data_IF_362091637691
#
_entry.id   IF_362091637691
#
_cell.length_a   1.000
_cell.length_b   1.000
_cell.length_c   1.000
_cell.angle_alpha   90.00
_cell.angle_beta   90.00
_cell.angle_gamma   90.00
#
_symmetry.space_group_name_H-M   'P 1'
#
loop_
_entity.id
_entity.type
_entity.pdbx_description
1 polymer ?
#
# COMPACT_ATOMS: atom_id res chain seq x y z
N UNK A 1 -7.30 19.27 -15.31
CA UNK A 1 -6.74 18.55 -15.77
C UNK A 1 -7.57 17.64 -16.07
N UNK A 2 -7.23 17.12 -17.28
CA UNK A 2 -8.61 15.96 -18.06
C UNK A 2 -8.46 14.39 -17.46
N UNK A 3 -6.97 13.79 -17.26
CA UNK A 3 -7.41 12.61 -16.55
C UNK A 3 -5.79 12.70 -15.63
N UNK A 4 -6.20 12.10 -14.90
CA UNK A 4 -5.27 12.42 -13.24
C UNK A 4 -4.45 10.68 -13.07
N UNK A 5 -3.46 10.33 -13.70
CA UNK A 5 -3.16 8.87 -13.35
C UNK A 5 -2.25 9.06 -12.02
N UNK A 6 -1.78 8.24 -11.56
CA UNK A 6 -0.60 8.39 -10.33
C UNK A 6 0.13 8.80 -10.72
N UNK A 7 1.23 8.65 -11.74
CA UNK A 7 2.53 9.72 -11.97
C UNK A 7 1.88 11.21 -11.54
N UNK A 8 1.05 11.53 -12.20
CA UNK A 8 0.63 13.11 -12.43
C UNK A 8 0.13 13.58 -10.47
N UNK A 9 -0.36 12.75 -10.02
CA UNK A 9 -0.35 13.05 -8.70
C UNK A 9 1.21 12.95 -7.74
N UNK A 10 2.08 11.96 -8.01
CA UNK A 10 3.33 12.11 -7.78
C UNK A 10 4.31 12.82 -8.15
N UNK A 11 4.20 12.85 -9.28
CA UNK A 11 4.58 14.74 -9.95
C UNK A 11 4.38 15.66 -9.22
N UNK A 12 2.89 16.29 -8.78
CA UNK A 12 2.72 17.15 -8.17
C UNK A 12 3.21 17.44 -6.39
N UNK A 13 3.27 16.39 -5.93
CA UNK A 13 3.36 16.25 -4.76
C UNK A 13 4.96 16.49 -4.65
N UNK A 14 6.04 15.95 -5.38
CA UNK A 14 6.99 16.15 -5.73
C UNK A 14 7.78 17.95 -6.19
N UNK A 15 6.78 17.82 -7.18
CA UNK A 15 6.81 19.46 -7.02
C UNK A 15 7.29 20.27 -5.58
N UNK A 16 5.68 20.05 -5.09
CA UNK A 16 5.61 20.90 -3.64
C UNK A 16 7.01 20.74 -2.57
N UNK A 17 7.61 19.80 -2.77
CA UNK A 17 9.10 19.54 -2.10
C UNK A 17 9.76 20.14 -2.77
N UNK A 18 9.93 20.22 -3.92
CA UNK A 18 10.92 21.05 -4.59
C UNK A 18 11.10 22.34 -4.40
N UNK A 19 9.96 22.87 -4.17
CA UNK A 19 9.34 24.62 -3.96
C UNK A 19 9.31 24.87 -2.04
N UNK A 20 9.84 24.13 -1.32
CA UNK A 20 9.20 24.33 0.46
C UNK A 20 7.94 24.52 0.73
N UNK A 21 6.76 23.97 0.15
CA UNK A 21 5.23 24.26 -0.14
C UNK A 21 5.47 22.96 0.67
N UNK A 22 5.61 22.60 1.78
CA UNK A 22 5.35 21.01 2.51
C UNK A 22 4.36 20.88 3.10
N UNK A 23 3.89 21.88 3.99
CA UNK A 23 2.06 21.42 4.15
C UNK A 23 1.37 21.16 2.57
N UNK A 24 0.93 22.09 1.97
CA UNK A 24 0.52 22.25 0.84
C UNK A 24 0.51 21.04 0.19
N UNK A 25 2.04 20.23 0.27
CA UNK A 25 1.81 18.95 -0.81
C UNK A 25 1.73 17.89 0.67
N UNK A 26 1.60 17.95 1.73
CA UNK A 26 0.51 17.37 2.75
C UNK A 26 -0.66 17.34 2.31
N UNK A 27 -1.17 18.38 2.48
CA UNK A 27 -2.59 18.16 2.25
C UNK A 27 -2.99 17.70 1.05
N UNK A 28 -2.30 18.09 -0.62
CA UNK A 28 -2.60 17.67 -1.77
C UNK A 28 -2.64 16.19 -1.15
N UNK A 29 -1.76 15.63 -0.92
CA UNK A 29 -1.61 13.77 -0.43
C UNK A 29 -3.08 13.64 0.00
N UNK A 30 -3.49 14.14 0.92
CA UNK A 30 -5.11 13.98 1.89
C UNK A 30 -6.24 14.31 0.61
N UNK A 31 -5.93 15.03 -0.18
CA UNK A 31 -7.19 15.14 -1.32
C UNK A 31 -6.68 14.11 -2.43
N UNK A 32 -5.61 13.26 -2.79
CA UNK A 32 -5.22 12.45 -3.49
C UNK A 32 -6.35 11.38 -2.63
N UNK A 33 -5.76 10.39 -0.79
CA UNK A 33 -6.33 9.44 -0.60
C UNK A 33 -7.84 10.03 -0.47
N UNK A 34 -8.45 10.79 -0.53
CA UNK A 34 -9.96 10.96 -0.83
C UNK A 34 -10.53 11.16 -1.79
N UNK A 35 -10.00 11.08 -3.36
CA UNK A 35 -10.48 10.92 -4.21
C UNK A 35 -11.35 9.60 -4.55
N UNK A 36 -12.00 10.12 -5.41
CA UNK A 36 -13.15 9.08 -5.74
C UNK A 36 -12.34 7.42 -6.18
N UNK A 37 -11.39 7.80 -7.48
CA UNK A 37 -10.69 6.96 -7.94
C UNK A 37 -9.93 6.11 -6.89
N UNK A 38 -9.61 6.58 -6.24
CA UNK A 38 -8.79 5.93 -4.97
C UNK A 38 -9.38 4.94 -3.66
N UNK A 39 -10.07 5.75 -3.66
CA UNK A 39 -11.59 5.26 -2.67
C UNK A 39 -12.03 3.94 -3.54
N UNK A 40 -12.53 3.90 -4.79
CA UNK A 40 -12.45 2.67 -5.41
C UNK A 40 -11.51 1.84 -6.05
N UNK A 41 -10.43 2.15 -5.90
CA UNK A 41 -9.60 1.51 -6.13
C UNK A 41 -8.38 1.25 -6.95
N UNK A 42 -9.17 2.39 -8.30
CA UNK A 42 -8.44 2.38 -9.16
C UNK A 42 -6.96 3.06 -9.67
N UNK A 43 -6.54 3.78 -8.66
CA UNK A 43 -5.59 4.27 -8.12
C UNK A 43 -5.34 4.48 -6.54
N UNK A 44 -4.05 4.01 -6.53
CA UNK A 44 -3.58 3.68 -4.99
C UNK A 44 -1.93 4.74 -4.80
N UNK A 45 -1.45 5.23 -3.83
CA UNK A 45 -0.09 5.65 -3.63
C UNK A 45 0.74 4.57 -3.73
N UNK A 46 1.60 4.67 -4.49
CA UNK A 46 2.51 3.98 -4.61
C UNK A 46 3.58 4.56 -3.44
N UNK A 47 4.62 3.35 -3.45
CA UNK A 47 6.30 3.13 -2.54
C UNK A 47 6.55 4.89 -3.04
N UNK A 48 6.33 5.44 -4.07
CA UNK A 48 7.65 6.41 -4.24
C UNK A 48 6.33 8.01 -3.74
N UNK A 49 5.66 7.48 -4.17
CA UNK A 49 4.38 8.81 -3.39
C UNK A 49 4.32 9.14 -1.90
N UNK A 50 5.09 7.18 -0.97
CA UNK A 50 4.77 8.01 0.18
C UNK A 50 6.54 8.22 0.52
N UNK A 51 7.24 8.04 -0.56
CA UNK A 51 8.38 7.99 -0.36
C UNK A 51 8.81 9.77 -0.23
N UNK A 52 8.11 10.29 -1.21
CA UNK A 52 7.82 11.96 -1.37
C UNK A 52 7.10 12.69 -0.33
N UNK A 53 6.14 12.15 0.52
CA UNK A 53 4.97 12.84 1.44
C UNK A 53 5.93 12.94 2.64
N UNK A 54 6.66 11.52 2.73
CA UNK A 54 7.51 11.75 4.06
C UNK A 54 9.08 12.62 4.17
N UNK A 55 9.04 12.58 2.72
CA UNK A 55 10.16 13.72 2.70
C UNK A 55 9.47 14.99 2.75
N UNK A 56 8.34 15.41 2.48
CA UNK A 56 7.53 16.81 2.83
C UNK A 56 7.55 16.98 4.25
N UNK A 57 7.26 15.72 4.74
CA UNK A 57 7.16 15.59 6.29
C UNK A 57 8.04 16.33 7.32
N UNK A 58 9.28 15.52 6.79
CA UNK A 58 10.86 15.45 7.23
C UNK A 58 11.28 17.03 7.13
N UNK A 59 11.09 17.55 5.81
CA UNK A 59 11.28 18.93 5.81
C UNK A 59 10.35 20.14 6.65
N UNK A 60 9.02 19.96 7.50
CA UNK A 60 8.42 20.72 7.87
C UNK A 60 9.15 20.66 9.62
N UNK A 61 8.95 22.20 9.97
CA UNK A 61 9.41 22.48 11.17
C UNK A 61 8.19 22.06 12.28
N UNK A 62 9.32 21.71 13.52
CA UNK A 62 8.78 21.57 14.76
C UNK A 62 8.16 20.31 15.28
N UNK A 63 6.86 20.36 15.78
CA UNK A 63 6.20 18.97 15.82
C UNK A 63 5.07 18.95 14.85
N UNK A 64 4.87 19.76 14.15
CA UNK A 64 4.23 19.50 12.42
C UNK A 64 4.58 18.10 11.72
N UNK A 65 6.54 17.66 11.72
CA UNK A 65 6.81 16.58 11.14
C UNK A 65 6.46 15.76 12.16
N UNK A 66 6.72 15.03 13.41
CA UNK A 66 6.21 13.90 13.45
C UNK A 66 5.07 14.12 13.63
N UNK A 67 3.48 14.95 13.68
CA UNK A 67 2.83 14.76 13.84
C UNK A 67 1.97 14.33 12.26
N UNK A 68 2.19 14.80 11.31
CA UNK A 68 2.15 13.97 9.65
C UNK A 68 2.57 12.90 9.77
N UNK A 69 4.40 12.81 9.81
CA UNK A 69 4.69 11.38 9.41
C UNK A 69 4.14 10.32 10.02
N UNK A 70 3.55 10.97 12.02
CA UNK A 70 2.92 9.46 12.33
C UNK A 70 1.27 8.95 11.88
N UNK A 71 0.62 10.36 11.15
CA UNK A 71 -0.70 10.05 10.54
C UNK A 71 -0.82 9.62 9.23
N UNK A 72 0.66 9.99 8.32
CA UNK A 72 0.93 9.02 7.13
C UNK A 72 1.24 7.36 7.11
N UNK A 73 1.85 7.37 8.39
CA UNK A 73 2.48 5.99 8.72
C UNK A 73 1.22 4.89 8.99
N UNK A 74 0.35 5.73 9.52
CA UNK A 74 -0.63 4.71 10.33
C UNK A 74 -1.28 4.75 8.91
N UNK A 75 -1.36 5.20 8.09
CA UNK A 75 -2.68 5.32 6.73
C UNK A 75 -1.62 3.86 5.98
N UNK A 76 -0.37 4.44 6.10
CA UNK A 76 0.24 3.00 5.32
C UNK A 76 -0.22 1.63 5.99
N UNK A 77 -0.03 1.57 7.20
CA UNK A 77 -0.37 0.37 8.09
C UNK A 77 -1.28 -0.08 8.13
N UNK A 78 -2.74 0.67 7.84
CA UNK A 78 -3.99 0.44 7.89
C UNK A 78 -4.44 -0.19 6.64
N UNK A 79 -3.81 -0.03 5.67
CA UNK A 79 -3.94 -0.12 3.97
C UNK A 79 -3.48 -1.03 3.73
N UNK A 80 -2.43 -1.89 4.34
CA UNK A 80 -1.51 -3.06 4.08
C UNK A 80 -2.39 -4.15 5.17
N UNK A 81 -2.56 -3.61 6.86
CA UNK A 81 -3.55 -4.46 7.57
C UNK A 81 -4.93 -5.08 7.53
N UNK A 82 -5.79 -4.25 6.36
CA UNK A 82 -6.83 -4.28 6.20
C UNK A 82 -6.79 -5.42 4.73
N UNK A 83 -6.49 -5.19 3.93
CA UNK A 83 -6.11 -6.31 2.84
C UNK A 83 -5.68 -7.47 2.92
N UNK A 84 -4.35 -7.11 4.14
CA UNK A 84 -3.87 -8.63 4.66
C UNK A 84 -5.48 -9.72 5.62
N UNK A 85 -6.12 -8.66 6.30
CA UNK A 85 -6.73 -9.10 7.19
C UNK A 85 -8.19 -10.13 5.99
N UNK A 86 -8.54 -9.01 5.10
CA UNK A 86 -9.57 -9.53 3.86
C UNK A 86 -9.17 -10.96 3.16
N UNK A 87 -7.91 -11.01 3.06
CA UNK A 87 -7.19 -12.62 2.44
C UNK A 87 -6.97 -13.38 3.36
N UNK A 88 -7.35 -13.21 4.60
CA UNK A 88 -7.30 -13.92 6.28
C UNK A 88 -8.47 -14.73 5.94
N UNK A 89 -9.65 -13.59 6.07
CA UNK A 89 -11.27 -13.82 6.12
C UNK A 89 -12.00 -14.64 4.83
N UNK A 90 -10.91 -14.33 3.74
CA UNK A 90 -11.75 -15.15 2.26
C UNK A 90 -11.16 -16.81 2.57
N UNK A 91 -10.09 -16.36 3.02
CA UNK A 91 -9.06 -17.78 3.04
C UNK A 91 -10.07 -18.62 4.38
N UNK A 92 -10.08 -18.29 5.47
CA UNK A 92 -10.90 -18.99 6.48
C UNK A 92 -12.33 -18.93 6.10
N UNK A 93 -12.75 -18.67 5.23
CA UNK A 93 -14.28 -18.84 4.34
C UNK A 93 -14.08 -19.98 3.16
N UNK A 94 -13.52 -20.11 2.52
CA UNK A 94 -13.03 -20.67 1.56
C UNK A 94 -13.09 -20.22 0.40
N UNK A 95 -12.67 -18.82 0.16
CA UNK A 95 -13.65 -18.16 -0.55
C UNK A 95 -11.76 -17.70 -1.58
N UNK A 96 -11.65 -19.30 -2.07
CA UNK A 96 -9.88 -18.52 -2.51
C UNK A 96 -9.69 -17.58 -3.61
N UNK A 97 -11.03 -17.96 -4.25
CA UNK A 97 -10.98 -17.04 -6.10
C UNK A 97 -10.81 -15.50 -5.10
N UNK A 98 -11.58 -14.98 -4.22
CA UNK A 98 -11.75 -13.58 -3.46
C UNK A 98 -10.45 -13.12 -2.90
N UNK A 99 -10.05 -14.17 -1.66
CA UNK A 99 -8.40 -14.76 -1.53
C UNK A 99 -7.51 -13.98 -2.61
N UNK A 100 -7.34 -15.23 -3.23
CA UNK A 100 -6.51 -14.89 -4.26
C UNK A 100 -6.35 -13.43 -5.28
N UNK A 101 -7.92 -12.64 -5.64
CA UNK A 101 -8.06 -11.63 -6.51
C UNK A 101 -7.23 -10.47 -5.46
N UNK A 102 -8.09 -10.39 -4.10
CA UNK A 102 -7.36 -9.61 -3.23
C UNK A 102 -5.61 -9.60 -3.24
N UNK A 103 -5.19 -11.03 -3.10
CA UNK A 103 -4.01 -10.83 -3.01
C UNK A 103 -2.79 -10.25 -4.48
N UNK A 104 -3.55 -10.90 -4.93
CA UNK A 104 -3.02 -10.33 -6.90
C UNK A 104 -2.90 -9.19 -7.06
N UNK A 105 -4.02 -8.05 -6.13
CA UNK A 105 -3.84 -7.02 -6.66
C UNK A 105 -3.23 -6.15 -5.12
N UNK A 106 -2.80 -6.72 -4.67
CA UNK A 106 -1.97 -6.25 -3.77
C UNK A 106 -0.26 -5.46 -4.39
N UNK A 107 -0.11 -3.95 -4.36
CA UNK A 107 1.12 -3.98 -5.46
C UNK A 107 2.07 -4.07 -4.12
N UNK A 108 2.39 -4.01 -2.92
CA UNK A 108 3.36 -4.18 -1.90
C UNK A 108 2.51 -5.19 -1.39
N UNK A 109 3.09 -6.87 -1.09
CA UNK A 109 3.01 -7.54 -0.03
C UNK A 109 4.29 -7.86 0.82
N UNK A 110 3.87 -7.69 2.27
CA UNK A 110 4.56 -8.00 3.06
C UNK A 110 4.41 -8.98 3.74
N UNK A 111 5.46 -10.01 4.60
CA UNK A 111 5.75 -11.09 4.63
C UNK A 111 4.00 -11.67 5.32
N UNK A 112 3.63 -10.83 6.42
CA UNK A 112 2.49 -11.28 6.71
C UNK A 112 1.11 -11.39 5.50
N UNK A 113 1.42 -10.73 4.50
CA UNK A 113 0.24 -11.15 3.83
C UNK A 113 0.59 -11.93 2.83
N UNK A 114 1.96 -12.67 2.46
CA UNK A 114 2.27 -13.77 1.68
C UNK A 114 1.74 -15.24 2.71
N UNK A 115 2.09 -14.74 4.37
CA UNK A 115 2.17 -15.96 5.38
C UNK A 115 0.55 -16.16 5.19
N UNK A 116 -0.53 -14.90 5.14
CA UNK A 116 -1.80 -15.09 5.07
C UNK A 116 -2.41 -15.93 3.89
N UNK A 117 -1.97 -15.98 2.52
CA UNK A 117 -2.26 -16.64 1.67
C UNK A 117 -1.90 -17.80 1.52
N UNK A 118 -0.39 -17.90 2.03
CA UNK A 118 -0.14 -19.42 1.69
C UNK A 118 -1.09 -20.43 3.25
N UNK A 119 -1.36 -19.09 4.35
CA UNK A 119 -2.71 -20.23 5.16
C UNK A 119 -3.90 -20.47 4.89
N UNK A 120 -3.91 -19.38 4.04
CA UNK A 120 -5.48 -19.70 3.23
C UNK A 120 -5.71 -20.77 2.24
N UNK A 121 -4.47 -20.88 1.49
CA UNK A 121 -4.10 -22.37 0.26
C UNK A 121 -4.11 -23.37 1.14
N UNK A 122 -3.15 -23.95 2.41
CA UNK A 122 -3.16 -25.10 3.02
C UNK A 122 -4.42 -24.98 3.90
N UNK A 123 -5.31 -24.12 4.53
CA UNK A 123 -6.78 -24.74 5.33
C UNK A 123 -7.71 -25.31 4.23
N UNK A 124 -7.56 -24.96 3.12
CA UNK A 124 -8.43 -25.48 2.28
C UNK A 124 -7.86 -26.42 0.93
N UNK A 125 -6.59 -27.36 1.24
CA UNK A 125 -6.42 -28.40 0.43
C UNK A 125 -5.92 -28.19 -0.74
N UNK A 126 -5.29 -27.46 -1.04
CA UNK A 126 -4.26 -26.76 -1.74
C UNK A 126 -3.00 -26.31 -1.64
N UNK A 127 -2.10 -27.70 -1.06
CA UNK A 127 -0.95 -27.50 -0.18
C UNK A 127 0.28 -27.35 -1.45
N UNK A 128 -0.23 -28.01 -2.90
CA UNK A 128 1.26 -27.65 -4.27
C UNK A 128 1.09 -26.42 -3.86
N UNK A 129 -0.14 -25.32 -3.85
CA UNK A 129 0.01 -24.39 -4.60
C UNK A 129 0.92 -23.11 -3.54
N UNK A 130 0.13 -23.71 -2.47
CA UNK A 130 1.09 -23.23 -1.03
C UNK A 130 2.48 -22.83 -0.82
N UNK A 131 3.14 -24.18 -1.51
CA UNK A 131 4.32 -24.40 -1.57
C UNK A 131 4.92 -23.35 -2.62
N UNK A 132 4.36 -23.64 -3.62
CA UNK A 132 5.03 -22.87 -5.10
C UNK A 132 5.06 -21.44 -4.69
N UNK A 133 4.05 -20.46 -3.39
CA UNK A 133 4.10 -19.56 -3.43
C UNK A 133 5.00 -19.28 -2.35
N UNK A 134 5.34 -20.47 -1.11
CA UNK A 134 6.10 -19.92 -0.59
C UNK A 134 7.68 -20.07 -0.93
N UNK A 135 8.09 -21.11 -1.83
CA UNK A 135 9.47 -20.48 -3.01
C UNK A 135 9.23 -19.76 -3.35
N UNK A 136 8.53 -18.63 -4.16
CA UNK A 136 8.17 -17.96 -4.70
C UNK A 136 8.95 -16.67 -3.61
N UNK A 137 8.12 -16.73 -2.33
CA UNK A 137 8.31 -15.60 -1.35
C UNK A 137 10.13 -15.95 -0.69
N UNK A 138 10.44 -16.88 -1.07
CA UNK A 138 12.53 -17.16 -0.31
C UNK A 138 12.71 -16.43 -1.84
N UNK A 139 12.82 -16.89 -2.65
CA UNK A 139 13.49 -16.34 -3.68
C UNK A 139 13.57 -14.66 -3.53
N UNK A 140 12.47 -14.00 -3.53
CA UNK A 140 12.03 -12.80 -3.70
C UNK A 140 12.96 -12.03 -2.87
N UNK A 141 12.89 -12.74 -1.62
CA UNK A 141 14.10 -12.12 -0.32
C UNK A 141 15.35 -12.59 -0.57
N UNK A 142 16.01 -13.27 -1.45
CA UNK A 142 17.25 -13.48 -1.82
C UNK A 142 17.81 -12.60 -2.61
N UNK A 143 16.90 -11.80 -3.56
CA UNK A 143 17.02 -11.08 -4.43
C UNK A 143 17.39 -9.40 -4.43
N UNK A 144 16.97 -9.43 -3.01
CA UNK A 144 17.13 -7.63 -2.67
C UNK A 144 18.09 -7.19 -1.54
#
# INVERSE_FOLDING_TARGET
MPERDMVSWTSVINGFGRNGCFTEGIWFFKMMVNHEDVIDCFVKPNEATYISVFSLCANLDGSGSIYWGKQIHGHVIRNAIELTALVDLYGKTGCLTSAGYVFKKMVVKEVCTWNAMISALSLNGREGEALDLFEKNEDGKLAA
#
